data_IF_556118464592
#
_entry.id   IF_556118464592
#
_cell.length_a   1.000
_cell.length_b   1.000
_cell.length_c   1.000
_cell.angle_alpha   90.00
_cell.angle_beta   90.00
_cell.angle_gamma   90.00
#
_symmetry.space_group_name_H-M   'P 1'
#
loop_
_entity.id
_entity.type
_entity.pdbx_description
1 polymer ?
#
# COMPACT_ATOMS: atom_id res chain seq x y z
N UNK A 1 24.99 8.38 31.40
CA UNK A 1 22.86 7.71 31.37
C UNK A 1 22.89 7.17 29.64
N UNK A 2 22.48 6.40 29.90
CA UNK A 2 22.35 5.61 28.67
C UNK A 2 20.54 5.56 28.20
N UNK A 3 19.96 5.64 26.77
CA UNK A 3 18.88 5.81 26.87
C UNK A 3 18.55 4.03 27.21
N UNK A 4 17.11 4.22 27.56
CA UNK A 4 16.31 2.84 27.30
C UNK A 4 15.93 2.39 26.22
N UNK A 5 15.18 1.18 25.73
CA UNK A 5 15.24 0.85 24.35
C UNK A 5 13.71 1.21 24.27
N UNK A 6 13.18 1.50 23.01
CA UNK A 6 11.92 1.92 22.28
C UNK A 6 11.30 0.52 22.29
N UNK A 7 10.18 1.02 23.31
CA UNK A 7 9.27 -0.35 23.33
C UNK A 7 8.02 0.01 22.29
N UNK A 8 8.23 -0.89 21.49
CA UNK A 8 7.29 -1.07 20.25
C UNK A 8 5.76 -1.43 21.05
N UNK A 9 5.27 -0.33 21.06
CA UNK A 9 3.55 -0.30 21.64
C UNK A 9 3.01 -0.82 20.65
N UNK A 10 2.69 -1.84 20.85
CA UNK A 10 1.89 -2.97 19.95
C UNK A 10 -0.05 -2.43 20.64
N UNK A 11 -0.68 -1.97 19.35
CA UNK A 11 -1.78 -1.21 19.54
C UNK A 11 -2.42 -2.60 19.55
N UNK A 12 -3.56 -2.63 20.84
CA UNK A 12 -4.68 -3.78 20.48
C UNK A 12 -6.32 -3.26 19.29
N UNK A 13 -6.29 -3.60 18.37
CA UNK A 13 -7.34 -3.35 17.45
C UNK A 13 -7.18 -3.72 16.09
N UNK A 14 -6.23 -4.13 15.39
CA UNK A 14 -5.89 -4.84 14.19
C UNK A 14 -6.53 -6.05 14.64
N UNK A 15 -7.87 -6.31 13.83
CA UNK A 15 -7.92 -7.34 13.89
C UNK A 15 -7.46 -7.90 12.70
N UNK A 16 -6.76 -8.63 12.66
CA UNK A 16 -6.24 -9.41 11.37
C UNK A 16 -6.60 -10.88 11.62
N UNK A 17 -7.68 -11.10 10.68
CA UNK A 17 -8.55 -11.94 10.42
C UNK A 17 -7.69 -12.97 10.29
N UNK A 18 -7.72 -14.07 10.70
CA UNK A 18 -7.36 -15.53 10.72
C UNK A 18 -7.29 -16.65 9.71
N UNK A 19 -6.80 -16.60 8.08
CA UNK A 19 -6.41 -18.10 8.03
C UNK A 19 -5.80 -17.18 6.16
N UNK A 20 -5.07 -17.83 5.89
CA UNK A 20 -4.51 -17.19 4.61
C UNK A 20 -3.37 -16.02 5.24
N UNK A 21 -2.36 -16.42 5.62
CA UNK A 21 -1.20 -15.26 5.50
C UNK A 21 -1.47 -13.84 4.86
N UNK A 22 -1.93 -13.12 5.25
CA UNK A 22 -1.74 -11.43 4.42
C UNK A 22 -0.71 -11.38 4.47
N UNK A 23 0.35 -11.30 3.17
CA UNK A 23 1.65 -10.69 2.98
C UNK A 23 1.60 -9.37 2.93
N UNK A 24 1.08 -8.68 3.51
CA UNK A 24 0.24 -7.35 3.31
C UNK A 24 1.89 -6.19 3.14
N UNK A 25 1.92 -5.94 2.16
CA UNK A 25 3.33 -5.06 2.03
C UNK A 25 2.55 -3.55 2.31
N UNK A 26 3.28 -3.29 3.59
CA UNK A 26 2.91 -2.18 3.69
C UNK A 26 3.66 -1.04 3.50
N UNK A 27 2.96 0.25 2.71
CA UNK A 27 3.86 1.32 2.44
C UNK A 27 3.02 2.47 3.30
N UNK A 28 3.97 3.69 3.81
CA UNK A 28 3.32 4.68 4.17
C UNK A 28 3.40 5.81 3.39
N UNK A 29 1.90 7.11 2.81
CA UNK A 29 1.97 8.30 2.83
C UNK A 29 3.23 8.79 3.09
N UNK A 30 3.95 9.36 2.23
CA UNK A 30 5.31 10.51 2.85
C UNK A 30 4.35 11.85 3.56
N UNK A 31 4.67 12.02 3.93
CA UNK A 31 4.47 13.99 4.70
C UNK A 31 4.52 14.60 3.79
N UNK A 32 3.26 15.78 3.39
CA UNK A 32 2.69 16.67 2.86
C UNK A 32 3.90 18.12 3.32
N UNK A 33 4.61 18.90 2.70
CA UNK A 33 5.63 20.20 3.39
C UNK A 33 4.47 21.10 3.60
N UNK A 34 3.10 21.47 3.54
CA UNK A 34 1.95 22.39 3.74
C UNK A 34 2.00 21.84 5.40
N UNK A 35 1.74 22.90 6.14
CA UNK A 35 1.25 23.10 7.62
C UNK A 35 -0.08 22.51 7.74
N UNK A 36 -0.60 21.66 6.66
CA UNK A 36 -2.02 21.07 7.14
C UNK A 36 -1.80 19.36 7.23
N UNK A 37 -1.99 19.08 7.99
CA UNK A 37 -1.63 17.72 8.69
C UNK A 37 -2.62 16.98 7.73
N UNK A 38 -2.25 16.47 6.71
CA UNK A 38 -2.70 15.52 5.68
C UNK A 38 -2.86 14.35 6.61
N UNK A 39 -4.00 13.33 6.05
CA UNK A 39 -3.79 12.09 6.95
C UNK A 39 -3.07 11.05 6.62
N UNK A 40 -2.10 10.55 7.00
CA UNK A 40 -0.98 10.02 7.15
C UNK A 40 -1.89 8.31 6.66
N UNK A 41 -2.17 8.46 5.03
CA UNK A 41 -2.46 7.12 4.98
C UNK A 41 -1.73 5.47 4.64
N UNK A 42 -2.02 4.58 5.11
CA UNK A 42 -1.83 3.43 4.57
C UNK A 42 -2.10 2.71 3.42
N UNK A 43 -0.94 2.19 3.02
CA UNK A 43 -1.58 1.09 1.73
C UNK A 43 -1.21 -0.42 1.97
N UNK A 44 -1.74 -1.31 1.29
CA UNK A 44 -1.53 -2.58 1.55
C UNK A 44 -1.98 -3.63 0.20
N UNK A 45 -1.18 -4.39 -0.12
CA UNK A 45 -1.27 -5.41 -1.13
C UNK A 45 -2.09 -6.87 -0.64
N UNK A 46 -2.90 -7.20 -0.97
CA UNK A 46 -3.27 -8.84 -0.73
C UNK A 46 -3.39 -10.15 -1.78
N UNK A 47 -4.04 -11.17 -1.30
CA UNK A 47 -3.93 -12.22 -1.93
C UNK A 47 -5.56 -12.27 -2.77
N UNK A 48 -6.20 -11.28 -1.74
CA UNK A 48 -7.59 -11.22 -2.63
C UNK A 48 -7.76 -9.83 -3.98
N UNK A 49 -6.50 -9.94 -4.70
CA UNK A 49 -6.27 -9.30 -5.74
C UNK A 49 -6.80 -7.69 -5.57
N UNK A 50 -6.63 -7.23 -4.33
CA UNK A 50 -7.27 -5.68 -4.29
C UNK A 50 -5.73 -5.12 -3.31
N UNK A 51 -5.43 -3.87 -3.73
CA UNK A 51 -4.79 -2.78 -2.87
C UNK A 51 -5.95 -2.17 -1.96
N UNK A 52 -5.60 -2.33 -0.85
CA UNK A 52 -6.33 -1.46 -0.16
C UNK A 52 -5.68 0.04 0.73
N UNK A 53 -6.75 1.35 0.96
CA UNK A 53 -6.32 2.32 1.50
C UNK A 53 -6.99 2.16 2.89
N UNK A 54 -5.97 2.54 3.83
CA UNK A 54 -6.51 2.68 5.16
C UNK A 54 -5.92 4.13 6.07
N UNK A 55 -6.53 4.54 6.77
CA UNK A 55 -6.75 5.87 7.90
C UNK A 55 -5.85 4.90 9.25
N UNK A 56 -4.45 4.90 9.37
CA UNK A 56 -3.97 4.21 10.96
C UNK A 56 -4.70 5.13 12.24
N UNK A 57 -5.18 6.16 11.89
CA UNK A 57 -5.54 6.96 13.10
C UNK A 57 -6.98 6.53 13.35
N UNK A 58 -8.46 5.83 12.82
CA UNK A 58 -9.31 5.41 12.77
C UNK A 58 -9.04 3.63 12.70
N UNK A 59 -8.41 3.36 12.06
CA UNK A 59 -7.88 1.95 11.73
C UNK A 59 -9.13 1.60 10.38
N UNK A 60 -9.61 2.68 9.81
CA UNK A 60 -10.90 2.34 8.80
C UNK A 60 -10.12 2.29 7.32
N UNK A 61 -10.68 1.34 6.47
CA UNK A 61 -10.48 0.49 5.15
C UNK A 61 -11.13 2.12 4.88
N UNK A 62 -10.22 3.05 3.73
CA UNK A 62 -10.74 4.62 3.52
C UNK A 62 -11.05 4.45 1.27
N UNK A 63 -10.05 3.31 1.35
CA UNK A 63 -10.55 2.79 -0.55
C UNK A 63 -9.85 1.44 -0.63
N UNK A 64 -10.65 0.74 -0.95
CA UNK A 64 -10.42 -0.16 -1.95
C UNK A 64 -10.12 -0.33 -3.42
N UNK A 65 -9.14 -0.49 -3.84
CA UNK A 65 -8.81 -0.71 -5.62
C UNK A 65 -8.70 -1.78 -5.91
N UNK A 66 -9.76 -2.34 -7.04
CA UNK A 66 -9.81 -3.26 -7.64
C UNK A 66 -9.40 -3.16 -9.18
N UNK A 67 -8.52 -4.13 -9.52
CA UNK A 67 -8.13 -4.45 -11.21
C UNK A 67 -7.19 -4.55 -11.51
N UNK A 68 -6.41 -5.29 -10.82
CA UNK A 68 -5.30 -6.74 -10.77
C UNK A 68 -6.56 -8.04 -11.20
N UNK A 69 -5.67 -8.44 -12.45
CA UNK A 69 -6.64 -9.94 -13.14
C UNK A 69 -6.74 -11.21 -12.35
N UNK A 70 -7.88 -11.52 -11.55
CA UNK A 70 -8.49 -12.16 -11.27
C UNK A 70 -7.17 -13.60 -10.59
N UNK A 71 -7.66 -14.26 -9.81
CA UNK A 71 -6.52 -15.54 -8.92
C UNK A 71 -5.14 -14.70 -8.98
N UNK A 72 -4.92 -13.73 -8.95
CA UNK A 72 -3.14 -13.57 -9.34
C UNK A 72 -3.34 -12.12 -7.80
N UNK A 73 -2.21 -12.58 -6.68
CA UNK A 73 -2.16 -11.45 -5.47
C UNK A 73 -1.68 -10.33 -5.87
N UNK A 74 -1.61 -9.08 -4.92
CA UNK A 74 -0.86 -8.02 -4.97
C UNK A 74 0.56 -8.33 -4.18
N UNK A 75 1.53 -8.35 -4.47
CA UNK A 75 2.93 -8.75 -3.94
C UNK A 75 3.52 -7.31 -3.08
N UNK A 76 3.23 -5.88 -3.93
CA UNK A 76 4.22 -4.75 -3.63
C UNK A 76 3.45 -3.64 -3.81
N UNK A 77 3.58 -2.72 -3.33
CA UNK A 77 2.51 -1.50 -2.73
C UNK A 77 3.84 -0.30 -2.72
N UNK A 78 3.82 0.83 -3.38
CA UNK A 78 4.34 1.81 -3.14
C UNK A 78 3.99 3.20 -3.29
N UNK A 79 3.66 4.22 -2.26
CA UNK A 79 3.41 5.65 -2.73
C UNK A 79 4.71 6.55 -3.18
N UNK A 80 3.80 6.85 -4.79
CA UNK A 80 5.04 8.23 -5.16
C UNK A 80 5.59 9.52 -4.03
N UNK A 81 6.67 10.05 -4.00
CA UNK A 81 7.40 10.90 -3.11
C UNK A 81 6.38 12.05 -3.22
N UNK A 82 5.66 12.92 -4.16
CA UNK A 82 4.68 13.82 -3.80
C UNK A 82 3.35 12.96 -3.04
N UNK A 83 3.39 11.83 -3.18
CA UNK A 83 2.24 10.96 -2.50
C UNK A 83 0.90 11.14 -3.53
N UNK A 84 0.96 11.41 -4.42
CA UNK A 84 -0.09 11.62 -5.28
C UNK A 84 -0.34 10.79 -5.83
N UNK A 85 0.15 9.10 -5.97
CA UNK A 85 0.32 8.39 -6.76
C UNK A 85 0.21 7.34 -5.62
N UNK A 86 -0.24 5.82 -6.16
CA UNK A 86 0.13 4.63 -5.51
C UNK A 86 0.57 3.58 -6.73
N UNK A 87 1.91 2.59 -6.90
CA UNK A 87 2.16 1.76 -7.51
C UNK A 87 1.38 0.54 -6.54
N UNK A 88 0.98 -0.40 -7.32
CA UNK A 88 0.90 -1.88 -6.91
C UNK A 88 1.71 -2.83 -8.21
N UNK A 89 2.42 -4.02 -7.68
CA UNK A 89 2.61 -4.86 -8.29
C UNK A 89 2.06 -6.27 -7.86
N UNK A 90 1.89 -7.49 -9.16
CA UNK A 90 0.90 -8.53 -9.05
C UNK A 90 1.33 -9.44 -9.57
N UNK A 91 1.48 -10.94 -9.26
CA UNK A 91 1.11 -12.05 -10.04
C UNK A 91 0.89 -12.02 -11.46
N UNK A 92 0.06 -11.15 -11.85
CA UNK A 92 -0.55 -11.28 -13.24
C UNK A 92 0.39 -10.57 -14.14
N UNK A 93 1.78 -10.45 -13.35
CA UNK A 93 3.01 -9.37 -14.23
C UNK A 93 2.76 -8.29 -14.57
N UNK A 94 1.90 -7.32 -14.14
CA UNK A 94 1.64 -5.58 -14.69
C UNK A 94 1.82 -5.01 -13.29
N UNK A 95 2.22 -3.89 -13.39
CA UNK A 95 2.26 -3.06 -12.48
C UNK A 95 1.20 -2.18 -12.74
N UNK A 96 0.18 -1.57 -11.92
CA UNK A 96 -0.88 -0.38 -11.53
C UNK A 96 -0.49 0.44 -10.99
N UNK A 97 -0.68 1.32 -11.42
CA UNK A 97 -0.53 3.11 -11.27
C UNK A 97 -2.30 3.51 -10.78
N UNK A 98 -2.18 4.16 -9.57
CA UNK A 98 -3.49 4.52 -8.97
C UNK A 98 -3.66 5.66 -8.42
N UNK A 99 -4.74 6.64 -8.84
CA UNK A 99 -5.30 7.79 -8.15
C UNK A 99 -5.68 7.01 -6.77
N UNK A 100 -5.38 8.11 -5.80
CA UNK A 100 -6.09 7.41 -4.38
C UNK A 100 -7.04 8.10 -3.96
N UNK A 101 -7.19 9.45 -4.55
CA UNK A 101 -8.62 10.24 -4.18
C UNK A 101 -9.32 9.79 -4.92
N UNK A 102 -9.45 9.06 -6.16
CA UNK A 102 -10.79 9.06 -7.02
C UNK A 102 -10.82 7.56 -7.15
N UNK A 103 -9.41 6.31 -6.06
CA UNK A 103 -9.84 5.28 -6.21
C UNK A 103 -9.46 4.68 -8.15
N UNK A 104 -9.35 5.09 -9.06
CA UNK A 104 -9.07 4.64 -10.22
C UNK A 104 -7.51 4.03 -10.78
N UNK A 105 -7.50 3.38 -11.88
CA UNK A 105 -6.45 2.64 -12.26
C UNK A 105 -6.16 3.85 -13.35
N UNK A 106 -5.06 4.68 -12.99
CA UNK A 106 -4.75 5.65 -14.18
C UNK A 106 -3.87 4.96 -15.26
N UNK A 107 -2.76 3.72 -14.87
CA UNK A 107 -2.01 3.16 -16.01
C UNK A 107 -2.01 1.90 -15.65
N UNK A 108 -1.92 0.89 -16.19
CA UNK A 108 -1.11 -0.03 -16.27
C UNK A 108 0.01 -0.77 -16.88
N UNK A 109 1.22 -0.71 -16.53
CA UNK A 109 2.47 -0.58 -16.99
C UNK A 109 2.16 -2.64 -17.40
N UNK A 110 2.80 -3.18 -18.58
CA UNK A 110 2.89 -4.60 -18.88
C UNK A 110 4.50 -4.53 -19.66
N UNK A 111 5.09 -5.71 -19.17
CA UNK A 111 5.99 -5.86 -19.97
C UNK A 111 6.75 -6.98 -19.10
N UNK A 112 6.99 -7.29 -18.06
CA UNK A 112 7.15 -8.15 -17.09
C UNK A 112 6.86 -9.28 -17.91
N UNK A 113 7.69 -10.50 -17.95
CA UNK A 113 7.61 -12.01 -18.22
C UNK A 113 7.14 -13.08 -16.86
N UNK A 114 7.79 -12.25 -16.21
CA UNK A 114 7.02 -13.28 -14.70
C UNK A 114 6.76 -11.79 -13.58
N UNK A 115 6.35 -12.70 -12.16
CA UNK A 115 5.43 -11.87 -11.41
C UNK A 115 6.10 -10.60 -10.58
N UNK A 116 5.04 -9.52 -10.78
CA UNK A 116 6.08 -8.15 -9.76
C UNK A 116 5.83 -9.06 -8.71
N UNK A 117 7.13 -9.04 -7.71
CA UNK A 117 7.47 -8.90 -6.38
C UNK A 117 7.86 -7.36 -5.49
N UNK A 118 8.38 -7.08 -6.37
CA UNK A 118 8.66 -5.41 -5.47
C UNK A 118 8.90 -4.29 -6.33
N UNK A 119 8.52 -3.58 -6.01
CA UNK A 119 8.96 -1.59 -6.89
C UNK A 119 9.31 -0.99 -5.67
N UNK A 120 9.76 0.24 -6.03
CA UNK A 120 9.53 1.32 -5.94
C UNK A 120 9.98 2.68 -6.72
N UNK A 121 9.17 3.70 -5.72
CA UNK A 121 9.74 5.10 -6.72
C UNK A 121 10.74 5.54 -6.42
N UNK A 122 11.60 6.05 -8.02
CA UNK A 122 12.74 6.82 -7.32
C UNK A 122 12.93 7.83 -6.95
N UNK A 123 13.68 8.40 -6.40
CA UNK A 123 14.11 9.90 -5.64
C UNK A 123 14.93 10.64 -6.75
N UNK A 124 13.86 11.83 -7.58
CA UNK A 124 14.50 12.46 -8.30
C UNK A 124 14.80 14.11 -7.63
#
# INVERSE_FOLDING_TARGET
MKPLPHRLVSTPGAIANSSKNPIAVHAEKPKSTGGVKDPRLLASGSDDETVKIWDPATGQCVSTLKGHASDFSVWSVAWSHDATRLASGSGDKTVKIWDPGTGQCVSTLKGHASNVRSLAWSHL
#
